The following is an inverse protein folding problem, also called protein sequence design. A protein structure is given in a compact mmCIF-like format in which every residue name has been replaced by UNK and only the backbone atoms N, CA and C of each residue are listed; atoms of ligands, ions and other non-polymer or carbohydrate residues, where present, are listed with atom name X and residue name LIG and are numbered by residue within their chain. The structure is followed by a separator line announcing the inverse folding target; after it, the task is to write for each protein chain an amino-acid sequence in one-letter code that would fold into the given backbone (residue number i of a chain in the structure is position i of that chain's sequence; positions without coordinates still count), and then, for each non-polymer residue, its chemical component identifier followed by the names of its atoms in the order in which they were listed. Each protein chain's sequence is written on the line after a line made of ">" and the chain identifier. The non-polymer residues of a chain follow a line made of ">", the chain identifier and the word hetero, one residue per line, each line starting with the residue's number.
data_IF_012603518999
#
_entry.id   IF_012603518999
#
_cell.length_a   1.000
_cell.length_b   1.000
_cell.length_c   1.000
_cell.angle_alpha   90.00
_cell.angle_beta   90.00
_cell.angle_gamma   90.00
#
_symmetry.space_group_name_H-M   'P 1'
#
loop_
_entity.id
_entity.type
_entity.pdbx_description
1 polymer ?
#
# COMPACT_ATOMS: atom_id res chain seq x y z
N UNK A 1 17.29 -28.65 28.67
CA UNK A 1 19.18 -28.81 30.33
C UNK A 1 19.11 -30.18 30.52
N UNK A 2 18.17 -30.86 30.58
CA UNK A 2 17.95 -32.51 31.19
C UNK A 2 18.56 -33.31 30.03
N UNK A 3 18.01 -32.87 28.91
CA UNK A 3 18.33 -34.45 27.81
C UNK A 3 19.86 -34.07 27.09
N UNK A 4 20.10 -32.58 27.14
CA UNK A 4 21.74 -32.14 26.75
C UNK A 4 22.66 -32.45 28.24
N UNK A 5 22.11 -32.79 29.17
CA UNK A 5 23.04 -33.36 30.57
C UNK A 5 24.04 -31.89 30.54
N UNK A 6 23.47 -30.30 30.30
CA UNK A 6 23.99 -29.10 30.84
C UNK A 6 24.77 -29.38 32.24
N UNK A 7 25.87 -28.95 32.66
CA UNK A 7 26.62 -28.99 33.65
C UNK A 7 25.80 -27.96 34.99
N UNK A 8 25.77 -28.36 35.76
CA UNK A 8 24.89 -28.28 37.28
C UNK A 8 25.17 -25.99 37.06
N UNK A 9 27.01 -25.70 37.14
CA UNK A 9 26.86 -24.74 37.23
C UNK A 9 26.51 -23.70 35.69
N UNK A 10 26.47 -24.14 34.68
CA UNK A 10 26.28 -23.47 33.36
C UNK A 10 24.28 -23.42 33.65
N UNK A 11 23.54 -24.41 34.07
CA UNK A 11 22.49 -24.18 34.44
C UNK A 11 21.97 -23.21 35.34
N UNK A 12 22.49 -23.25 36.19
CA UNK A 12 23.05 -22.01 38.08
C UNK A 12 23.09 -20.57 36.75
N UNK A 13 23.93 -20.60 36.41
CA UNK A 13 24.57 -19.31 35.28
C UNK A 13 23.40 -18.88 34.96
N UNK A 14 22.64 -19.86 33.99
CA UNK A 14 21.76 -19.57 33.23
C UNK A 14 20.48 -18.97 33.66
N UNK A 15 19.79 -19.52 34.27
CA UNK A 15 18.99 -19.55 35.83
C UNK A 15 18.69 -17.70 36.15
N UNK A 16 20.22 -17.95 36.55
CA UNK A 16 20.17 -16.86 37.79
C UNK A 16 20.53 -15.15 37.39
N UNK A 17 21.73 -15.23 35.88
CA UNK A 17 21.76 -14.66 35.20
C UNK A 17 22.33 -14.32 33.78
N UNK A 18 21.61 -15.49 33.28
CA UNK A 18 21.88 -15.83 31.38
C UNK A 18 21.62 -14.94 30.41
N UNK A 19 20.58 -14.04 31.16
CA UNK A 19 20.76 -13.01 29.96
C UNK A 19 21.89 -11.49 30.21
N UNK A 20 22.60 -11.87 31.31
CA UNK A 20 23.44 -10.98 31.40
C UNK A 20 25.05 -11.28 30.78
N UNK A 21 24.77 -12.68 30.38
CA UNK A 21 26.03 -13.33 29.53
C UNK A 21 26.77 -12.71 28.62
N UNK A 22 27.81 -12.45 28.10
CA UNK A 22 27.97 -11.96 27.18
C UNK A 22 27.54 -12.32 25.81
N UNK A 23 26.94 -11.68 25.05
CA UNK A 23 26.27 -12.57 23.49
C UNK A 23 25.59 -13.55 23.64
N UNK A 24 24.67 -13.00 24.89
CA UNK A 24 23.97 -14.19 25.36
C UNK A 24 23.31 -15.12 24.34
N UNK A 25 22.74 -15.95 24.31
CA UNK A 25 21.81 -17.12 23.05
C UNK A 25 20.55 -16.72 23.33
N UNK A 26 19.58 -17.03 23.10
CA UNK A 26 17.88 -16.94 23.44
C UNK A 26 17.82 -17.74 24.30
N UNK A 27 18.55 -18.85 24.09
CA UNK A 27 18.40 -20.15 25.54
C UNK A 27 18.67 -19.93 26.87
N UNK A 28 19.75 -19.10 26.59
CA UNK A 28 20.41 -18.61 28.14
C UNK A 28 19.65 -17.24 28.92
N UNK A 29 19.34 -16.60 27.71
CA UNK A 29 18.14 -15.37 27.97
C UNK A 29 16.98 -15.76 28.70
N UNK A 30 16.62 -16.75 27.75
CA UNK A 30 15.37 -17.95 28.08
C UNK A 30 15.09 -18.37 29.48
N UNK A 31 16.41 -18.54 29.93
CA UNK A 31 16.57 -19.44 31.22
C UNK A 31 16.41 -18.29 32.54
N UNK A 32 16.93 -17.54 32.33
CA UNK A 32 16.55 -16.13 33.30
C UNK A 32 14.97 -16.16 33.39
N UNK A 33 14.22 -16.17 32.43
CA UNK A 33 12.42 -16.76 32.90
C UNK A 33 12.39 -17.28 34.03
N UNK A 34 13.29 -18.11 34.48
CA UNK A 34 13.15 -18.81 36.21
C UNK A 34 12.84 -17.91 37.07
N UNK A 35 13.40 -16.80 37.01
CA UNK A 35 12.95 -15.50 38.37
C UNK A 35 11.71 -14.57 38.01
N UNK A 36 11.12 -15.38 36.95
CA UNK A 36 10.18 -14.71 36.19
C UNK A 36 8.78 -15.69 36.73
N UNK A 37 8.52 -16.93 37.09
CA UNK A 37 7.98 -17.57 37.73
C UNK A 37 6.94 -17.52 38.32
N UNK A 38 7.16 -16.80 39.14
CA UNK A 38 6.46 -16.19 40.23
C UNK A 38 4.62 -15.90 39.69
N UNK A 39 4.00 -16.35 40.53
CA UNK A 39 2.43 -16.48 40.34
C UNK A 39 2.16 -14.72 40.20
N UNK A 40 1.29 -14.81 38.68
CA UNK A 40 0.98 -13.96 38.29
C UNK A 40 -0.71 -13.60 38.31
N UNK A 41 -0.73 -12.39 39.20
CA UNK A 41 -2.56 -11.37 39.09
C UNK A 41 -2.73 -11.09 38.06
N UNK A 42 -3.86 -11.58 37.70
CA UNK A 42 -4.53 -11.38 36.15
C UNK A 42 -6.07 -10.28 36.95
N UNK A 43 -6.40 -10.21 38.20
CA UNK A 43 -7.72 -9.75 38.60
C UNK A 43 -7.34 -8.39 38.89
N UNK A 44 -8.79 -7.43 38.54
CA UNK A 44 -8.30 -6.13 38.17
C UNK A 44 -8.32 -5.46 39.87
N UNK A 45 -8.66 -6.17 41.01
CA UNK A 45 -8.57 -5.19 41.91
C UNK A 45 -7.28 -5.25 43.11
N UNK A 46 -5.84 -6.19 42.70
CA UNK A 46 -5.22 -6.08 43.42
C UNK A 46 -4.25 -4.37 43.61
N UNK A 47 -3.59 -3.93 44.43
CA UNK A 47 -2.64 -3.02 44.95
C UNK A 47 -1.29 -3.44 43.89
N UNK A 48 -1.05 -2.79 42.88
CA UNK A 48 0.05 -2.72 42.11
C UNK A 48 1.31 -3.15 42.96
N UNK A 49 1.71 -2.43 43.82
CA UNK A 49 2.68 -2.11 45.00
C UNK A 49 3.05 -3.64 45.95
N UNK A 50 1.68 -4.25 46.16
CA UNK A 50 1.61 -5.21 47.35
C UNK A 50 1.85 -6.19 46.46
N UNK A 51 1.55 -6.52 45.19
CA UNK A 51 1.53 -7.17 43.85
C UNK A 51 2.98 -7.73 43.33
N UNK A 52 3.86 -6.16 43.29
CA UNK A 52 5.42 -6.22 42.94
C UNK A 52 6.35 -6.89 43.91
N UNK A 53 5.61 -6.39 44.94
CA UNK A 53 6.46 -6.62 46.54
C UNK A 53 6.35 -8.78 46.57
N UNK A 54 5.24 -9.01 46.36
CA UNK A 54 5.12 -10.28 46.50
C UNK A 54 5.99 -11.00 45.48
N UNK A 55 6.28 -10.62 44.13
CA UNK A 55 6.65 -10.44 43.41
C UNK A 55 8.31 -11.22 43.71
N UNK A 56 8.93 -9.55 44.29
CA UNK A 56 10.56 -9.60 44.92
C UNK A 56 10.62 -10.73 46.05
N UNK A 57 9.29 -11.17 46.66
CA UNK A 57 9.58 -11.86 48.13
C UNK A 57 9.74 -13.20 47.18
N UNK A 58 9.00 -13.68 46.37
CA UNK A 58 8.91 -15.00 45.25
C UNK A 58 10.04 -15.28 45.13
N UNK A 59 10.46 -14.57 44.67
CA UNK A 59 12.59 -14.63 43.87
C UNK A 59 13.23 -14.77 45.15
N UNK A 60 13.35 -14.41 45.73
CA UNK A 60 14.17 -14.11 46.59
C UNK A 60 14.00 -15.68 47.80
N UNK A 61 13.02 -16.16 48.14
CA UNK A 61 12.46 -17.41 48.53
C UNK A 61 12.57 -18.80 47.80
N UNK A 62 12.21 -18.43 46.80
CA UNK A 62 12.47 -19.29 45.58
C UNK A 62 14.32 -19.94 45.24
N UNK A 63 14.71 -18.60 45.14
CA UNK A 63 16.06 -18.51 44.70
C UNK A 63 16.97 -19.57 46.03
N UNK A 64 16.27 -18.64 47.34
CA UNK A 64 16.94 -19.42 48.54
C UNK A 64 16.79 -20.90 48.75
N UNK A 65 15.65 -20.89 48.52
CA UNK A 65 15.33 -22.66 48.77
C UNK A 65 16.09 -23.33 47.71
N UNK A 66 16.51 -22.98 46.07
CA UNK A 66 16.47 -24.01 45.19
C UNK A 66 18.07 -24.18 45.70
N UNK A 67 18.44 -22.62 45.51
CA UNK A 67 20.59 -22.69 45.46
C UNK A 67 21.02 -22.51 46.82
N UNK A 68 20.33 -22.48 47.74
CA UNK A 68 20.91 -21.86 49.38
C UNK A 68 20.33 -23.36 49.98
N UNK A 69 19.49 -24.12 49.49
CA UNK A 69 18.54 -24.83 50.07
C UNK A 69 18.33 -24.05 51.84
N UNK A 70 18.08 -23.02 51.87
CA UNK A 70 17.33 -22.56 52.95
C UNK A 70 15.99 -21.75 53.00
N UNK A 71 14.93 -21.98 53.64
CA UNK A 71 13.68 -21.84 54.07
C UNK A 71 13.95 -20.31 54.90
N UNK A 72 13.69 -19.12 53.93
CA UNK A 72 13.97 -17.73 54.15
C UNK A 72 12.49 -17.38 54.50
N UNK A 73 11.06 -18.25 54.35
CA UNK A 73 10.24 -17.72 54.41
C UNK A 73 9.66 -17.11 56.05
N UNK A 74 10.04 -17.49 56.52
CA UNK A 74 10.04 -17.05 58.44
C UNK A 74 10.60 -15.75 58.09
N UNK A 75 12.05 -15.47 57.72
CA UNK A 75 12.56 -14.01 57.89
C UNK A 75 11.94 -13.14 57.47
N UNK A 76 10.61 -13.19 56.61
CA UNK A 76 9.92 -11.85 56.47
C UNK A 76 9.45 -11.25 57.30
N UNK A 77 9.28 -11.57 58.28
CA UNK A 77 8.21 -11.21 59.49
C UNK A 77 9.50 -11.13 60.89
N UNK A 78 10.53 -12.31 60.47
CA UNK A 78 11.13 -12.07 61.77
C UNK A 78 12.30 -13.24 62.10
N UNK A 79 13.56 -12.82 62.74
CA UNK A 79 14.52 -13.84 62.61
C UNK A 79 14.01 -15.49 62.88
N UNK A 80 15.27 -15.75 61.99
CA UNK A 80 14.63 -17.28 61.56
C UNK A 80 14.72 -18.15 62.86
N UNK A 81 13.47 -18.84 63.80
CA UNK A 81 13.36 -19.54 65.11
C UNK A 81 14.63 -20.81 65.34
N UNK A 82 15.18 -21.16 64.21
CA UNK A 82 16.37 -22.06 64.38
C UNK A 82 17.26 -22.30 63.58
N UNK A 83 17.38 -21.07 62.62
CA UNK A 83 18.74 -20.87 62.13
C UNK A 83 19.01 -19.33 62.40
N UNK A 84 20.53 -19.25 62.13
CA UNK A 84 21.07 -18.05 62.29
C UNK A 84 20.81 -17.19 61.31
N UNK A 85 19.53 -16.93 60.68
CA UNK A 85 19.22 -16.07 59.44
C UNK A 85 18.41 -15.24 60.12
N UNK A 86 18.97 -13.94 60.16
CA UNK A 86 18.37 -12.60 60.09
C UNK A 86 17.31 -12.11 60.04
N UNK A 87 15.98 -11.32 59.89
CA UNK A 87 15.35 -10.37 58.99
C UNK A 87 16.23 -9.64 58.29
N UNK A 88 17.10 -8.87 58.79
CA UNK A 88 18.25 -7.95 57.87
C UNK A 88 18.37 -8.79 56.63
N UNK A 89 19.07 -9.85 56.92
CA UNK A 89 19.56 -10.44 55.65
C UNK A 89 18.56 -11.00 54.90
N UNK A 90 17.27 -11.19 55.14
CA UNK A 90 16.44 -11.75 54.68
C UNK A 90 16.03 -10.51 53.09
N UNK A 91 15.87 -9.21 54.11
CA UNK A 91 16.16 -8.20 53.66
C UNK A 91 17.00 -7.10 52.50
N UNK A 92 18.08 -8.10 52.82
CA UNK A 92 19.19 -7.67 51.70
C UNK A 92 19.56 -8.82 50.48
N UNK A 93 19.10 -10.10 50.86
CA UNK A 93 18.41 -10.70 49.67
C UNK A 93 17.25 -9.98 49.35
N UNK A 94 16.16 -9.49 49.32
CA UNK A 94 15.43 -9.34 49.07
C UNK A 94 15.34 -7.98 47.89
N UNK A 95 16.65 -7.03 48.47
CA UNK A 95 16.87 -5.55 47.94
C UNK A 95 17.80 -5.71 46.48
N UNK A 96 18.38 -7.21 46.75
CA UNK A 96 18.97 -7.23 45.04
C UNK A 96 18.12 -7.78 44.09
N UNK A 97 17.19 -8.48 44.29
CA UNK A 97 15.78 -8.69 43.43
C UNK A 97 14.93 -7.67 43.21
N UNK A 98 14.62 -6.30 44.31
CA UNK A 98 13.64 -5.39 44.17
C UNK A 98 14.88 -4.14 42.92
N UNK A 99 15.42 -4.64 41.84
CA UNK A 99 16.02 -3.82 41.49
C UNK A 99 15.12 -4.37 39.58
N UNK A 100 14.86 -4.95 39.48
CA UNK A 100 13.85 -5.55 38.70
C UNK A 100 12.52 -4.19 38.16
N UNK A 101 12.55 -4.32 36.73
CA UNK A 101 11.38 -3.23 36.00
C UNK A 101 9.79 -3.40 36.46
N UNK A 102 9.87 -4.65 37.13
CA UNK A 102 8.15 -5.12 37.35
C UNK A 102 7.21 -3.75 38.24
N UNK A 103 6.56 -3.76 37.73
CA UNK A 103 5.51 -2.05 38.35
C UNK A 103 4.26 -3.47 39.05
N UNK A 104 4.32 -4.27 39.06
CA UNK A 104 3.29 -5.24 40.19
C UNK A 104 1.44 -4.70 39.38
N UNK A 105 1.45 -4.19 38.23
CA UNK A 105 0.18 -3.62 37.89
C UNK A 105 -0.64 -4.62 37.69
N UNK A 106 -0.17 -6.49 37.34
CA UNK A 106 -1.02 -7.44 37.12
C UNK A 106 -1.88 -7.15 35.40
N UNK A 107 -2.64 -8.27 35.79
CA UNK A 107 -3.60 -8.17 34.19
C UNK A 107 -2.99 -8.51 33.58
N UNK A 108 -1.67 -8.68 32.62
CA UNK A 108 -1.31 -9.09 31.52
C UNK A 108 0.22 -10.14 31.76
N UNK A 109 0.08 -11.01 31.29
CA UNK A 109 1.35 -12.08 31.77
C UNK A 109 2.69 -11.74 30.90
N UNK A 110 2.35 -11.28 29.84
CA UNK A 110 3.25 -10.46 29.13
C UNK A 110 3.81 -9.75 29.50
N UNK A 111 4.19 -9.36 30.57
CA UNK A 111 4.93 -7.83 31.13
C UNK A 111 6.50 -7.67 30.60
N UNK A 112 6.93 -6.71 30.40
CA UNK A 112 8.26 -6.44 29.76
C UNK A 112 9.35 -6.78 30.59
N UNK A 113 10.66 -7.05 30.17
CA UNK A 113 10.28 -7.77 28.79
C UNK A 113 10.22 -9.52 28.24
N UNK A 114 9.52 -8.92 26.84
CA UNK A 114 9.11 -10.09 26.38
C UNK A 114 9.71 -10.85 25.93
N UNK A 115 10.32 -11.92 25.69
CA UNK A 115 11.18 -12.87 24.71
C UNK A 115 10.05 -13.53 23.49
N UNK A 116 9.80 -12.95 21.95
CA UNK A 116 9.35 -13.80 21.34
C UNK A 116 10.15 -15.35 21.10
N UNK A 117 9.24 -16.37 21.65
CA UNK A 117 10.11 -17.44 21.64
C UNK A 117 9.60 -18.48 20.04
N UNK A 118 10.32 -19.46 19.22
CA UNK A 118 9.43 -20.15 17.93
C UNK A 118 10.32 -21.23 18.72
N UNK A 119 8.95 -22.24 18.36
CA UNK A 119 9.79 -23.42 18.29
C UNK A 119 10.47 -24.04 17.23
N UNK A 120 11.37 -24.65 17.05
CA UNK A 120 12.38 -25.28 16.08
C UNK A 120 11.67 -25.67 14.88
N UNK A 121 10.72 -26.02 14.93
CA UNK A 121 9.88 -26.17 13.76
C UNK A 121 9.35 -25.07 13.24
N UNK A 122 8.78 -24.21 13.79
CA UNK A 122 8.09 -22.76 13.08
C UNK A 122 9.40 -22.06 12.84
N UNK A 123 10.44 -21.99 13.07
CA UNK A 123 11.73 -21.59 12.69
C UNK A 123 11.97 -21.92 11.32
N UNK A 124 12.21 -23.12 11.40
CA UNK A 124 12.38 -23.78 10.18
C UNK A 124 11.61 -23.43 8.68
N UNK A 125 10.09 -23.75 9.66
CA UNK A 125 9.49 -22.81 8.24
C UNK A 125 9.33 -21.90 8.38
N UNK A 126 9.92 -20.56 8.72
CA UNK A 126 10.16 -18.99 8.25
C UNK A 126 11.05 -18.98 7.85
N UNK A 127 12.39 -19.68 7.99
CA UNK A 127 13.12 -20.09 7.18
C UNK A 127 13.31 -20.80 5.80
N UNK A 128 12.12 -21.73 5.33
CA UNK A 128 11.99 -22.10 4.15
C UNK A 128 11.19 -21.02 3.39
N UNK A 129 10.22 -20.59 3.91
CA UNK A 129 9.18 -19.32 3.82
C UNK A 129 9.91 -17.81 3.05
N UNK A 130 11.05 -17.37 4.01
CA UNK A 130 11.74 -16.57 3.54
C UNK A 130 12.60 -16.98 2.37
N UNK A 131 13.01 -18.00 2.35
CA UNK A 131 13.51 -18.20 0.87
C UNK A 131 13.06 -18.55 -0.53
N UNK A 132 11.54 -19.08 -0.22
CA UNK A 132 10.15 -19.16 -1.00
C UNK A 132 10.12 -17.82 -1.72
N UNK A 133 10.25 -16.85 -0.81
CA UNK A 133 9.50 -15.14 -1.31
C UNK A 133 10.82 -14.69 -1.96
N UNK A 134 12.34 -15.06 -1.77
CA UNK A 134 13.26 -14.73 -1.82
C UNK A 134 13.04 -14.67 -3.64
N UNK A 135 12.83 -16.50 -3.49
CA UNK A 135 12.64 -16.38 -5.39
C UNK A 135 11.74 -15.96 -6.10
N UNK A 136 10.50 -15.96 -5.37
CA UNK A 136 9.66 -15.48 -6.53
C UNK A 136 9.46 -14.09 -6.82
N UNK A 137 10.24 -13.31 -5.59
CA UNK A 137 10.54 -11.80 -6.19
C UNK A 137 11.37 -12.34 -7.13
N UNK A 138 12.51 -12.89 -6.90
CA UNK A 138 13.84 -12.49 -8.28
C UNK A 138 13.07 -13.11 -9.84
N UNK A 139 11.68 -13.98 -9.54
CA UNK A 139 11.41 -14.57 -10.88
C UNK A 139 10.15 -13.44 -11.10
N UNK A 140 9.56 -13.00 -10.28
CA UNK A 140 8.71 -11.65 -10.59
C UNK A 140 9.06 -10.14 -11.36
N UNK A 141 10.72 -10.26 -10.73
CA UNK A 141 11.64 -9.10 -11.21
C UNK A 141 11.80 -9.37 -13.06
N UNK A 142 12.23 -10.58 -12.88
CA UNK A 142 12.77 -11.14 -14.46
C UNK A 142 11.39 -11.09 -15.29
N UNK A 143 10.40 -11.89 -14.92
CA UNK A 143 9.33 -11.48 -15.56
C UNK A 143 9.16 -10.31 -16.07
N UNK A 144 8.88 -9.22 -15.04
CA UNK A 144 9.01 -8.02 -15.59
C UNK A 144 9.58 -7.23 -16.69
N UNK A 145 11.29 -7.55 -16.13
CA UNK A 145 12.05 -7.39 -17.57
C UNK A 145 12.14 -7.90 -18.49
N UNK A 146 11.42 -9.21 -19.08
CA UNK A 146 11.62 -9.66 -19.94
C UNK A 146 9.62 -9.37 -20.63
N UNK A 147 8.76 -8.83 -20.09
CA UNK A 147 7.55 -8.47 -20.38
C UNK A 147 7.79 -7.04 -20.97
N UNK A 148 8.50 -6.32 -20.90
CA UNK A 148 8.55 -4.80 -21.15
C UNK A 148 9.00 -5.06 -22.75
N UNK A 149 10.30 -5.43 -23.18
CA UNK A 149 9.96 -5.34 -24.67
C UNK A 149 9.19 -6.39 -25.65
N UNK A 150 8.70 -7.55 -24.69
CA UNK A 150 7.49 -9.30 -25.68
C UNK A 150 6.16 -7.61 -25.46
N UNK A 151 5.80 -7.09 -25.00
CA UNK A 151 4.60 -6.14 -24.60
C UNK A 151 4.68 -5.21 -25.82
N UNK A 152 5.59 -4.46 -26.06
CA UNK A 152 6.03 -3.48 -27.07
C UNK A 152 5.82 -3.91 -28.22
N UNK A 153 6.37 -5.25 -28.55
CA UNK A 153 6.57 -6.32 -29.38
C UNK A 153 4.99 -6.59 -30.47
N UNK A 154 4.34 -7.33 -29.28
CA UNK A 154 3.09 -7.63 -29.41
C UNK A 154 2.09 -6.63 -29.16
N UNK A 155 1.86 -5.44 -28.74
CA UNK A 155 1.10 -4.16 -29.31
C UNK A 155 1.45 -3.66 -30.68
N UNK A 156 2.76 -3.60 -31.53
CA UNK A 156 3.35 -3.33 -32.26
C UNK A 156 2.56 -4.50 -33.36
N UNK A 157 2.93 -5.80 -33.18
CA UNK A 157 2.13 -6.85 -34.30
C UNK A 157 0.72 -6.79 -34.08
N UNK A 158 -0.24 -6.44 -32.93
CA UNK A 158 -1.56 -6.16 -33.48
C UNK A 158 -1.78 -5.04 -33.84
N UNK A 159 -1.19 -4.06 -33.94
CA UNK A 159 -1.30 -2.53 -34.87
C UNK A 159 -1.19 -2.52 -36.30
N UNK A 160 -0.23 -3.98 -36.14
CA UNK A 160 -0.06 -4.08 -37.81
C UNK A 160 -0.93 -5.10 -38.47
N UNK A 161 -1.42 -6.32 -37.48
CA UNK A 161 -2.83 -7.36 -37.70
C UNK A 161 -4.13 -6.40 -38.18
N UNK A 162 -3.81 -5.39 -37.59
CA UNK A 162 -5.53 -4.58 -37.32
C UNK A 162 -5.15 -3.64 -38.04
N UNK A 163 -4.60 -2.96 -39.64
CA UNK A 163 -4.71 -1.83 -39.68
C UNK A 163 -5.91 -1.69 -40.65
N UNK A 164 -7.41 -1.99 -40.48
CA UNK A 164 -8.50 -2.32 -41.46
C UNK A 164 -9.85 -2.02 -40.78
N UNK A 165 -9.78 -1.35 -39.40
CA UNK A 165 -11.12 -1.12 -38.87
C UNK A 165 -11.12 0.32 -39.33
N UNK A 166 -11.77 0.11 -40.85
CA UNK A 166 -13.06 1.17 -41.00
C UNK A 166 -12.97 2.74 -40.30
N UNK A 167 -11.72 2.83 -39.46
CA UNK A 167 -11.39 4.24 -39.02
C UNK A 167 -11.71 5.68 -40.21
N UNK A 168 -12.53 6.27 -39.98
CA UNK A 168 -11.98 7.51 -40.67
C UNK A 168 -11.84 8.70 -40.03
N UNK A 169 -10.81 9.63 -40.35
CA UNK A 169 -10.53 10.75 -39.54
C UNK A 169 -11.47 11.80 -40.32
N UNK A 170 -12.32 12.49 -39.25
CA UNK A 170 -13.02 13.45 -39.82
C UNK A 170 -12.74 14.75 -40.12
N UNK A 171 -13.04 15.17 -41.58
CA UNK A 171 -12.64 16.30 -41.94
C UNK A 171 -13.28 17.84 -40.68
N UNK A 172 -12.62 18.54 -40.11
CA UNK A 172 -12.99 19.75 -39.43
C UNK A 172 -13.28 20.93 -40.19
N UNK A 173 -13.95 21.51 -40.78
CA UNK A 173 -14.26 22.68 -41.40
C UNK A 173 -14.20 23.63 -40.60
N UNK A 174 -14.72 23.66 -39.06
CA UNK A 174 -15.20 24.69 -38.23
C UNK A 174 -14.41 24.05 -36.84
N UNK A 175 -13.78 25.18 -35.98
CA UNK A 175 -13.25 24.91 -34.66
C UNK A 175 -13.25 26.04 -33.83
N UNK A 176 -14.18 26.33 -33.01
CA UNK A 176 -13.68 27.21 -32.05
C UNK A 176 -14.60 27.49 -30.64
N UNK A 177 -13.19 28.12 -29.99
CA UNK A 177 -13.55 27.59 -28.53
C UNK A 177 -14.26 29.00 -27.92
N UNK A 178 -14.62 29.06 -26.76
CA UNK A 178 -15.14 30.51 -25.84
C UNK A 178 -14.05 30.87 -25.69
N UNK A 179 -12.70 30.45 -24.95
CA UNK A 179 -12.02 31.59 -24.22
C UNK A 179 -10.69 31.51 -25.10
N UNK A 180 -9.87 30.77 -25.95
CA UNK A 180 -8.64 30.62 -26.74
C UNK A 180 -9.12 30.55 -27.89
N UNK A 181 -8.16 30.40 -29.00
CA UNK A 181 -8.11 30.36 -30.07
C UNK A 181 -7.75 28.96 -30.46
N UNK A 182 -8.58 28.49 -31.47
CA UNK A 182 -8.22 27.33 -32.49
C UNK A 182 -7.64 27.02 -33.52
N UNK A 183 -6.61 26.61 -34.32
CA UNK A 183 -5.60 26.17 -35.36
C UNK A 183 -6.19 24.85 -35.76
N UNK A 184 -6.76 24.93 -36.97
CA UNK A 184 -6.76 23.41 -37.70
C UNK A 184 -5.43 23.31 -38.40
N UNK A 185 -4.47 22.56 -37.65
CA UNK A 185 -3.49 22.12 -38.57
C UNK A 185 -3.42 21.09 -40.10
N UNK A 186 -2.70 21.05 -40.67
CA UNK A 186 -2.55 20.44 -42.29
C UNK A 186 -2.88 19.25 -41.80
N UNK A 187 -2.30 18.21 -40.89
CA UNK A 187 -2.97 16.71 -40.20
C UNK A 187 -4.06 16.48 -40.05
N UNK A 188 -5.11 17.98 -40.09
CA UNK A 188 -6.46 17.93 -39.69
C UNK A 188 -7.03 17.56 -37.45
N UNK A 189 -5.27 17.92 -36.82
CA UNK A 189 -5.49 18.47 -36.02
C UNK A 189 -5.79 19.53 -35.02
N UNK A 190 -5.88 19.62 -34.00
CA UNK A 190 -7.00 20.92 -33.76
C UNK A 190 -5.59 21.53 -31.99
N UNK A 191 -4.93 22.81 -32.59
CA UNK A 191 -4.40 23.18 -31.79
C UNK A 191 -4.76 24.35 -31.00
N UNK A 192 -4.92 24.11 -29.88
CA UNK A 192 -4.88 25.51 -29.01
C UNK A 192 -4.08 26.50 -28.88
N UNK A 193 -4.13 27.42 -28.76
CA UNK A 193 -3.13 29.05 -28.74
C UNK A 193 -3.47 30.18 -28.47
N UNK A 194 -2.90 31.45 -28.31
CA UNK A 194 -3.99 32.16 -27.14
C UNK A 194 -3.64 32.65 -25.61
N UNK A 195 -4.66 33.14 -25.53
CA UNK A 195 -4.99 32.98 -24.02
C UNK A 195 -5.08 31.61 -23.34
N UNK A 196 -4.96 31.32 -22.34
CA UNK A 196 -4.37 29.66 -21.59
C UNK A 196 -5.67 29.48 -20.37
N UNK A 197 -7.14 29.55 -20.53
CA UNK A 197 -8.12 29.75 -19.52
C UNK A 197 -7.86 28.39 -18.85
N UNK A 198 -8.22 27.92 -17.72
CA UNK A 198 -8.70 27.02 -16.77
C UNK A 198 -9.25 26.14 -16.81
N UNK A 199 -10.33 26.47 -17.59
CA UNK A 199 -11.16 25.92 -18.52
C UNK A 199 -11.88 26.45 -19.82
N UNK A 200 -11.91 26.08 -20.85
CA UNK A 200 -12.96 26.45 -22.17
C UNK A 200 -13.96 24.96 -22.49
N UNK A 201 -14.59 25.37 -23.54
CA UNK A 201 -15.76 25.03 -24.51
C UNK A 201 -15.20 24.42 -25.91
N UNK A 202 -14.82 23.41 -26.59
CA UNK A 202 -14.49 23.22 -28.16
C UNK A 202 -15.82 22.94 -28.88
N UNK A 203 -16.14 23.62 -29.74
CA UNK A 203 -17.51 23.13 -30.42
C UNK A 203 -16.35 23.20 -32.21
N UNK A 204 -16.35 21.53 -32.39
CA UNK A 204 -16.02 21.42 -33.79
C UNK A 204 -17.24 21.23 -34.81
N UNK A 205 -17.50 21.41 -35.88
CA UNK A 205 -18.13 21.41 -37.17
C UNK A 205 -17.37 20.55 -37.88
N UNK A 206 -17.83 19.19 -38.01
CA UNK A 206 -17.14 17.98 -39.06
C UNK A 206 -18.08 17.78 -40.63
N UNK A 207 -17.52 17.79 -41.46
CA UNK A 207 -17.86 16.88 -42.65
C UNK A 207 -17.40 15.33 -42.51
N UNK A 208 -18.36 14.53 -42.97
CA UNK A 208 -18.08 13.09 -43.32
C UNK A 208 -18.36 12.61 -44.50
N UNK A 209 -18.17 11.54 -45.14
CA UNK A 209 -19.20 10.97 -45.80
C UNK A 209 -19.45 9.61 -45.95
N UNK A 210 -18.73 9.14 -44.75
CA UNK A 210 -19.17 7.63 -43.57
C UNK A 210 -20.97 7.96 -43.77
N UNK A 211 -21.66 6.61 -43.83
CA UNK A 211 -23.09 6.58 -43.91
C UNK A 211 -23.83 6.26 -42.85
N UNK A 212 -23.06 5.75 -41.50
CA UNK A 212 -23.45 5.50 -40.38
C UNK A 212 -21.92 5.35 -39.49
N UNK A 213 -22.14 6.03 -38.24
CA UNK A 213 -20.94 6.19 -37.11
C UNK A 213 -21.54 5.11 -36.00
N UNK A 214 -20.60 4.43 -35.44
CA UNK A 214 -20.88 3.47 -34.24
C UNK A 214 -19.89 3.76 -33.13
N UNK A 215 -19.31 4.44 -33.44
CA UNK A 215 -17.90 4.77 -32.19
C UNK A 215 -16.95 6.01 -32.98
N UNK A 216 -16.62 6.90 -31.87
CA UNK A 216 -16.01 7.65 -32.11
C UNK A 216 -14.12 7.85 -31.26
N UNK A 217 -13.63 7.66 -32.09
CA UNK A 217 -12.02 8.27 -31.40
C UNK A 217 -11.79 9.56 -31.20
N UNK A 218 -11.31 10.06 -30.15
CA UNK A 218 -10.34 11.53 -29.71
C UNK A 218 -9.33 11.05 -29.20
N UNK A 219 -8.31 11.98 -30.05
CA UNK A 219 -7.16 11.29 -29.59
C UNK A 219 -6.30 12.69 -28.89
N UNK A 220 -6.12 12.61 -27.87
CA UNK A 220 -5.01 13.86 -27.02
C UNK A 220 -3.14 13.28 -27.50
N UNK A 221 -3.32 14.56 -28.58
CA UNK A 221 -1.92 14.42 -29.24
C UNK A 221 -1.01 15.13 -28.18
N UNK A 222 0.06 14.68 -28.34
CA UNK A 222 1.57 15.88 -27.84
C UNK A 222 1.66 17.02 -28.94
N UNK A 223 2.18 17.97 -28.68
CA UNK A 223 2.82 19.29 -29.26
C UNK A 223 3.40 19.83 -28.93
N UNK A 224 4.81 20.00 -29.23
CA UNK A 224 6.23 20.79 -29.15
C UNK A 224 6.04 22.51 -28.36
N UNK A 225 4.57 22.94 -28.55
CA UNK A 225 4.15 24.09 -28.15
C UNK A 225 3.67 23.63 -26.40
N UNK A 226 3.42 22.78 -26.38
CA UNK A 226 2.70 22.65 -24.80
C UNK A 226 3.62 22.43 -24.15
N UNK A 227 3.32 22.75 -22.45
CA UNK A 227 4.16 22.57 -21.38
C UNK A 227 4.80 21.28 -21.35
N UNK A 228 6.32 21.45 -21.94
CA UNK A 228 7.64 20.78 -22.10
C UNK A 228 7.09 19.59 -23.14
N UNK A 229 6.32 19.96 -23.87
CA UNK A 229 6.04 18.79 -25.46
C UNK A 229 4.89 18.05 -24.98
N UNK A 230 4.50 18.33 -23.50
CA UNK A 230 3.43 17.07 -23.30
C UNK A 230 2.11 17.71 -23.98
N UNK A 231 0.55 17.17 -23.26
CA UNK A 231 -0.29 16.75 -23.63
C UNK A 231 -1.38 18.64 -23.24
N UNK A 232 -0.77 19.39 -22.99
CA UNK A 232 -1.61 20.75 -22.83
C UNK A 232 -0.69 21.72 -22.72
N UNK A 233 -1.24 22.80 -22.08
CA UNK A 233 -0.75 24.32 -21.87
C UNK A 233 -0.62 24.50 -20.48
N UNK A 234 -1.27 23.44 -19.43
CA UNK A 234 -1.73 23.57 -17.83
C UNK A 234 0.51 23.53 -17.63
N UNK A 235 0.39 23.72 -16.23
CA UNK A 235 1.95 24.04 -15.82
C UNK A 235 2.34 22.60 -15.55
N UNK A 236 1.00 21.49 -15.14
CA UNK A 236 1.71 19.59 -15.30
C UNK A 236 1.95 19.32 -16.82
N UNK A 237 1.19 20.22 -17.60
CA UNK A 237 1.23 19.56 -19.09
C UNK A 237 -0.18 18.08 -19.30
N UNK A 238 -0.99 18.29 -18.36
CA UNK A 238 -1.98 17.31 -18.05
C UNK A 238 -3.37 18.10 -18.57
N UNK A 239 -4.23 17.08 -18.81
CA UNK A 239 -5.37 17.61 -19.42
C UNK A 239 -6.99 17.00 -18.53
N UNK A 240 -8.14 17.50 -18.60
CA UNK A 240 -9.01 16.82 -17.92
C UNK A 240 -10.24 17.32 -19.00
N UNK A 241 -10.49 15.84 -19.58
CA UNK A 241 -11.83 16.42 -20.51
C UNK A 241 -12.75 15.91 -19.28
N UNK A 242 -14.02 17.35 -19.32
CA UNK A 242 -14.45 17.15 -18.61
C UNK A 242 -16.41 16.58 -18.93
N UNK A 243 -16.36 17.01 -20.31
CA UNK A 243 -17.69 16.47 -20.99
C UNK A 243 -17.41 16.31 -22.49
N UNK A 244 -17.80 15.57 -23.15
CA UNK A 244 -17.44 14.95 -24.58
C UNK A 244 -19.23 14.42 -25.28
N UNK A 245 -19.60 15.29 -26.32
CA UNK A 245 -20.95 15.39 -26.85
C UNK A 245 -20.97 15.40 -27.83
N UNK A 246 -21.44 14.96 -29.01
CA UNK A 246 -21.97 14.86 -30.57
C UNK A 246 -23.21 15.36 -30.33
N UNK A 247 -23.46 15.72 -31.88
CA UNK A 247 -25.14 15.90 -32.24
C UNK A 247 -24.49 15.93 -33.58
N UNK A 248 -25.47 14.80 -34.51
CA UNK A 248 -25.63 14.94 -36.18
C UNK A 248 -26.61 16.03 -36.17
N UNK A 249 -26.48 17.02 -37.23
CA UNK A 249 -27.37 18.13 -38.26
C UNK A 249 -27.64 17.57 -39.42
N UNK A 250 -28.46 17.09 -39.71
CA UNK A 250 -29.24 17.25 -40.87
C UNK A 250 -29.47 18.51 -41.68
N UNK A 251 -29.46 18.96 -43.08
CA UNK A 251 -29.65 20.25 -43.26
C UNK A 251 -31.81 20.05 -43.37
N UNK A 252 -31.71 21.27 -42.35
CA UNK A 252 -33.05 21.49 -42.61
C UNK A 252 -33.81 21.01 -41.68
N UNK A 253 -33.33 19.91 -40.39
CA UNK A 253 -33.91 18.85 -39.62
C UNK A 253 -33.34 19.19 -38.00
N UNK A 254 -34.08 18.54 -37.39
CA UNK A 254 -33.87 18.73 -36.17
C UNK A 254 -32.55 17.68 -35.59
N UNK A 255 -31.54 18.41 -34.68
CA UNK A 255 -30.09 17.86 -34.50
C UNK A 255 -30.52 16.37 -33.34
N UNK A 256 -30.09 15.25 -34.27
CA UNK A 256 -29.74 13.76 -34.02
C UNK A 256 -28.71 13.94 -32.52
N UNK A 257 -28.83 13.51 -31.12
CA UNK A 257 -27.86 13.24 -30.56
C UNK A 257 -27.32 12.23 -29.94
N UNK A 258 -26.95 11.07 -30.68
CA UNK A 258 -26.35 10.02 -30.16
C UNK A 258 -25.82 9.55 -28.52
N UNK A 259 -26.35 8.77 -28.28
CA UNK A 259 -26.09 8.35 -26.59
C UNK A 259 -24.74 7.59 -26.78
N UNK A 260 -23.73 7.64 -25.93
CA UNK A 260 -22.47 6.47 -25.94
C UNK A 260 -23.25 5.16 -24.44
N UNK A 261 -22.57 4.54 -24.74
CA UNK A 261 -22.96 3.18 -24.22
C UNK A 261 -22.10 2.92 -23.17
N UNK A 262 -21.01 2.97 -23.32
CA UNK A 262 -19.44 2.35 -23.11
C UNK A 262 -18.39 3.57 -23.69
N UNK A 263 -17.29 3.69 -23.20
CA UNK A 263 -15.82 4.43 -23.62
C UNK A 263 -14.87 3.56 -22.66
N UNK A 264 -13.29 3.94 -23.40
CA UNK A 264 -12.74 2.86 -23.27
C UNK A 264 -11.40 3.94 -23.47
N UNK A 265 -9.96 4.44 -22.76
CA UNK A 265 -9.35 5.24 -22.91
C UNK A 265 -7.78 4.54 -22.91
N UNK A 266 -6.69 4.36 -23.38
CA UNK A 266 -5.61 3.83 -23.33
C UNK A 266 -4.90 4.26 -21.97
N UNK A 267 -5.49 5.26 -21.22
CA UNK A 267 -5.15 5.59 -19.54
C UNK A 267 -6.56 6.18 -18.67
N UNK A 268 -6.29 5.36 -17.30
CA UNK A 268 -7.01 6.69 -16.80
C UNK A 268 -6.91 6.42 -15.45
N UNK A 269 -6.69 8.04 -14.57
CA UNK A 269 -5.97 8.17 -13.57
C UNK A 269 -6.87 8.08 -12.37
N UNK A 270 -6.85 7.59 -11.33
CA UNK A 270 -7.55 7.50 -10.35
C UNK A 270 -9.26 7.04 -10.69
N UNK A 271 -9.83 8.23 -10.06
CA UNK A 271 -11.34 7.91 -10.57
C UNK A 271 -11.67 9.08 -11.46
N UNK A 272 -10.98 9.50 -12.00
CA UNK A 272 -10.91 10.44 -13.39
C UNK A 272 -10.98 9.01 -14.64
N UNK A 273 -12.05 8.78 -14.72
CA UNK A 273 -12.24 7.62 -15.46
C UNK A 273 -12.96 8.11 -17.41
N UNK A 274 -12.95 7.57 -18.22
CA UNK A 274 -13.53 8.15 -19.46
C UNK A 274 -14.86 8.37 -19.21
N UNK A 275 -15.22 7.29 -18.45
CA UNK A 275 -17.01 7.21 -18.30
C UNK A 275 -17.64 8.55 -18.04
N UNK A 276 -16.61 9.33 -16.99
CA UNK A 276 -16.72 10.94 -16.33
C UNK A 276 -17.26 11.75 -17.37
N UNK A 277 -16.92 11.56 -18.63
CA UNK A 277 -16.65 12.25 -19.65
C UNK A 277 -18.38 12.54 -20.76
N UNK A 278 -18.92 11.55 -19.94
CA UNK A 278 -20.42 11.98 -20.78
C UNK A 278 -21.78 11.20 -19.81
N UNK A 279 -21.51 12.02 -17.99
CA UNK A 279 -22.40 11.33 -17.28
C UNK A 279 -23.08 12.45 -17.09
N UNK A 280 -22.93 13.96 -17.28
CA UNK A 280 -23.49 14.80 -17.36
C UNK A 280 -22.90 15.91 -16.09
N UNK A 281 -21.80 15.89 -15.41
CA UNK A 281 -21.40 16.33 -14.24
C UNK A 281 -20.34 16.89 -15.17
N UNK A 282 -20.12 18.24 -15.04
CA UNK A 282 -18.76 18.90 -15.18
C UNK A 282 -17.55 19.26 -14.30
N UNK A 283 -17.85 18.72 -12.98
CA UNK A 283 -16.72 18.71 -12.16
C UNK A 283 -15.99 17.31 -11.86
N UNK A 284 -16.31 16.21 -12.96
CA UNK A 284 -15.66 15.19 -13.04
C UNK A 284 -15.11 15.03 -14.62
N UNK A 285 -14.27 13.82 -14.42
CA UNK A 285 -13.65 13.82 -16.23
C UNK A 285 -12.54 13.28 -16.31
N UNK A 286 -12.46 12.70 -17.18
CA UNK A 286 -10.85 11.98 -17.80
C UNK A 286 -9.58 12.75 -18.03
N UNK A 287 -8.57 12.09 -16.89
CA UNK A 287 -7.60 12.69 -17.02
C UNK A 287 -6.03 11.81 -16.69
N UNK A 288 -4.93 11.83 -16.81
CA UNK A 288 -3.72 11.07 -17.40
C UNK A 288 -2.38 11.32 -16.72
N UNK A 289 -2.26 12.29 -15.61
CA UNK A 289 -1.11 12.56 -15.08
C UNK A 289 -0.27 11.57 -14.80
N UNK A 290 -0.58 10.70 -13.80
CA UNK A 290 0.10 9.72 -13.11
C UNK A 290 0.92 8.89 -13.88
N UNK A 291 1.92 8.24 -13.23
CA UNK A 291 3.26 7.49 -13.72
C UNK A 291 3.54 8.03 -14.96
N UNK A 292 3.98 9.30 -15.20
CA UNK A 292 4.50 9.79 -15.95
C UNK A 292 3.77 9.56 -17.78
N UNK A 293 2.33 9.43 -17.22
CA UNK A 293 1.81 9.24 -18.78
C UNK A 293 1.61 10.45 -19.56
N UNK A 294 1.97 11.35 -19.37
CA UNK A 294 1.75 12.74 -20.10
C UNK A 294 2.67 12.80 -21.16
N UNK A 295 4.06 11.93 -20.94
CA UNK A 295 5.16 11.74 -21.83
C UNK A 295 4.78 11.01 -23.37
N UNK A 296 3.29 10.33 -23.35
CA UNK A 296 3.27 9.98 -24.58
C UNK A 296 1.58 10.55 -24.77
N UNK A 297 0.89 9.62 -26.40
CA UNK A 297 -0.42 10.45 -26.91
C UNK A 297 -1.23 9.63 -25.86
N UNK A 298 -2.51 9.63 -25.94
CA UNK A 298 -3.95 9.18 -25.65
C UNK A 298 -4.62 9.26 -26.60
N UNK A 299 -5.11 8.28 -26.73
CA UNK A 299 -6.87 8.15 -27.10
C UNK A 299 -8.01 7.54 -26.33
N UNK A 300 -9.21 8.07 -26.58
CA UNK A 300 -10.28 7.06 -26.43
C UNK A 300 -11.34 7.51 -27.37
N UNK A 301 -11.96 5.86 -27.43
CA UNK A 301 -12.99 5.27 -28.48
C UNK A 301 -14.47 5.44 -27.26
N UNK A 302 -15.08 5.98 -27.71
CA UNK A 302 -16.59 6.22 -27.27
C UNK A 302 -17.40 5.43 -27.92
N UNK A 303 -17.99 4.49 -27.73
CA UNK A 303 -19.49 3.68 -28.12
C UNK A 303 -20.72 3.74 -27.94
N UNK A 304 -21.22 4.00 -29.26
CA UNK A 304 -22.41 4.71 -29.24
C UNK A 304 -23.81 3.38 -29.17
N UNK A 305 -24.72 4.08 -27.95
CA UNK A 305 -25.47 2.64 -27.70
C UNK A 305 -26.20 1.76 -28.84
N UNK A 306 -26.23 2.88 -30.31
CA UNK A 306 -26.74 2.18 -31.26
C UNK A 306 -25.91 2.94 -32.36
N UNK A 307 -25.62 2.32 -33.46
CA UNK A 307 -25.25 3.55 -34.78
C UNK A 307 -25.40 4.22 -35.31
N UNK A 308 -25.44 5.98 -35.61
CA UNK A 308 -26.20 6.72 -35.84
C UNK A 308 -25.58 6.65 -37.55
N UNK A 309 -26.85 6.82 -38.10
CA UNK A 309 -26.87 6.90 -39.86
C UNK A 309 -27.10 8.54 -40.15
N UNK A 310 -25.98 8.90 -40.89
CA UNK A 310 -25.19 9.72 -41.32
C UNK A 310 -26.18 10.51 -42.69
N UNK A 311 -27.29 10.97 -42.67
CA UNK A 311 -27.87 11.68 -43.76
C UNK A 311 -27.20 12.47 -44.38
N UNK A 312 -27.27 12.47 -45.81
CA UNK A 312 -26.42 13.50 -47.05
C UNK A 312 -26.64 14.70 -46.42
N UNK A 313 -25.19 16.06 -46.45
CA UNK A 313 -25.41 16.81 -46.40
C UNK A 313 -25.08 17.17 -45.00
N UNK A 314 -25.18 16.24 -43.77
CA UNK A 314 -25.16 16.42 -42.34
C UNK A 314 -24.05 16.94 -42.21
N UNK A 315 -23.94 17.99 -40.70
CA UNK A 315 -22.80 17.99 -40.18
C UNK A 315 -22.77 17.84 -38.29
#
# INVERSE_FOLDING_TARGET
>A
AFNRNVAWDDLTVWQLAGDLLPNATTEQRLATGFLRNHPINGEGGRIAEENRVDYVMDMTETTGTVWLALTFNCCRCHDHKYDALTQEEYYKLSAFFNQTPVNGSGRDPRTPPVLAVATGERKAREAALEKEIAAHRKDLANLHEELIPRQAAWEKSRRDEQSDHGWSILSVNSARAEKQKLDILPDGSILGSGENPKNDVYNLSTETKLKSIASIRLEAIRHKSMTNGYLSRSDSGNFVLTDFRIRVQPLGEDGIHPKFKSAIATYEQGEHKITRTYDGKSDTGWAVYENNQISRDHEAIFHLDRPVEIPEHAS
#
